data_IF_966916131583
#
_entry.id   IF_966916131583
#
_cell.length_a   1.000
_cell.length_b   1.000
_cell.length_c   1.000
_cell.angle_alpha   90.00
_cell.angle_beta   90.00
_cell.angle_gamma   90.00
#
_symmetry.space_group_name_H-M   'P 1'
#
loop_
_entity.id
_entity.type
_entity.pdbx_description
1 polymer ?
#
# COMPACT_ATOMS: atom_id res chain seq x y z
N UNK A 1 -22.70 -1.50 20.69
CA UNK A 1 -23.17 -2.44 19.13
C UNK A 1 -23.65 -1.22 18.21
N UNK A 2 -23.17 -1.55 16.91
CA UNK A 2 -23.56 -0.23 15.88
C UNK A 2 -24.35 -1.24 15.21
N UNK A 3 -25.41 -0.49 14.17
CA UNK A 3 -26.23 -1.26 13.33
C UNK A 3 -24.77 -1.00 12.42
N UNK A 4 -25.43 -1.99 11.34
CA UNK A 4 -24.23 -2.58 9.99
C UNK A 4 -25.42 -3.28 9.43
N UNK A 5 -25.15 -2.78 8.11
CA UNK A 5 -26.11 -2.97 7.18
C UNK A 5 -26.44 -4.83 6.81
N UNK A 6 -27.01 -5.27 6.03
CA UNK A 6 -27.06 -6.40 5.62
C UNK A 6 -26.58 -6.75 4.37
N UNK A 7 -25.32 -6.18 3.86
CA UNK A 7 -24.32 -6.02 2.76
C UNK A 7 -23.18 -6.41 3.30
N UNK A 8 -22.67 -6.43 4.41
CA UNK A 8 -21.63 -6.59 5.46
C UNK A 8 -21.82 -7.10 6.58
N UNK A 9 -22.56 -8.63 6.43
CA UNK A 9 -22.29 -9.72 7.17
C UNK A 9 -21.12 -10.41 8.12
N UNK A 10 -20.04 -10.27 7.10
CA UNK A 10 -19.11 -10.72 8.15
C UNK A 10 -18.38 -9.15 9.35
N UNK A 11 -18.58 -8.31 8.70
CA UNK A 11 -17.89 -6.93 9.53
C UNK A 11 -18.84 -6.83 10.95
N UNK A 12 -20.20 -7.04 10.63
CA UNK A 12 -20.84 -7.20 12.18
C UNK A 12 -20.63 -8.14 13.31
N UNK A 13 -19.86 -8.70 13.25
CA UNK A 13 -18.95 -9.96 13.66
C UNK A 13 -18.04 -9.06 14.39
N UNK A 14 -17.26 -8.00 13.94
CA UNK A 14 -16.07 -7.12 14.61
C UNK A 14 -16.88 -6.08 14.90
N UNK A 15 -17.92 -5.24 14.63
CA UNK A 15 -18.00 -4.30 15.41
C UNK A 15 -17.60 -3.38 16.41
N UNK A 16 -17.60 -4.48 17.85
CA UNK A 16 -16.83 -4.18 18.96
C UNK A 16 -15.57 -3.83 18.97
N UNK A 17 -14.96 -4.05 17.87
CA UNK A 17 -12.93 -3.89 17.94
C UNK A 17 -12.78 -2.68 16.77
N UNK A 18 -13.99 -2.16 16.52
CA UNK A 18 -13.56 -0.87 15.55
C UNK A 18 -14.66 0.73 15.90
N UNK A 19 -13.96 1.64 15.51
CA UNK A 19 -13.75 2.83 16.31
C UNK A 19 -14.93 3.48 14.92
N UNK A 20 -15.97 3.88 15.00
CA UNK A 20 -16.59 4.37 14.27
C UNK A 20 -17.25 5.95 14.18
N UNK A 21 -15.80 6.68 13.57
CA UNK A 21 -16.36 8.27 13.20
C UNK A 21 -17.41 8.71 12.23
N UNK A 22 -18.02 9.08 13.17
CA UNK A 22 -19.09 9.56 12.40
C UNK A 22 -19.98 10.46 11.74
N UNK A 23 -19.26 11.79 12.21
CA UNK A 23 -19.33 13.22 12.45
C UNK A 23 -18.04 13.99 11.24
N UNK A 24 -17.79 13.27 10.46
CA UNK A 24 -15.98 13.75 9.28
C UNK A 24 -17.18 14.54 8.11
N UNK A 25 -16.52 15.54 7.83
CA UNK A 25 -17.11 16.18 6.72
C UNK A 25 -16.08 16.59 5.61
N UNK A 26 -16.07 16.91 4.98
CA UNK A 26 -15.42 17.81 3.79
C UNK A 26 -15.88 19.05 2.65
N UNK A 27 -15.21 20.07 3.00
CA UNK A 27 -15.81 20.93 1.64
C UNK A 27 -15.05 20.52 0.61
N UNK A 28 -14.30 19.54 0.50
CA UNK A 28 -14.24 19.46 -1.29
C UNK A 28 -14.96 18.23 -1.64
N UNK A 29 -15.47 18.81 -3.01
CA UNK A 29 -16.53 18.44 -4.14
C UNK A 29 -16.40 17.14 -4.85
N UNK A 30 -14.75 17.18 -5.05
CA UNK A 30 -14.27 16.63 -6.38
C UNK A 30 -13.03 15.75 -5.46
N UNK A 31 -13.13 14.71 -6.33
CA UNK A 31 -12.28 13.24 -6.28
C UNK A 31 -10.43 13.64 -5.92
N UNK A 32 -10.34 14.35 -6.59
CA UNK A 32 -8.64 14.58 -6.92
C UNK A 32 -8.08 15.43 -5.55
N UNK A 33 -8.76 16.70 -5.00
CA UNK A 33 -8.91 17.56 -3.95
C UNK A 33 -9.15 17.02 -2.39
N UNK A 34 -9.94 16.10 -3.01
CA UNK A 34 -10.89 15.26 -1.72
C UNK A 34 -9.83 14.02 -0.91
N UNK A 35 -8.95 13.71 -1.68
CA UNK A 35 -7.96 12.38 -1.59
C UNK A 35 -7.17 13.21 -1.31
N UNK A 36 -6.83 14.12 -2.01
CA UNK A 36 -5.25 15.22 -1.89
C UNK A 36 -5.56 15.50 0.13
N UNK A 37 -6.81 16.00 0.72
CA UNK A 37 -7.41 16.50 2.39
C UNK A 37 -6.84 15.40 2.95
N UNK A 38 -7.63 13.84 2.22
CA UNK A 38 -7.99 12.78 3.07
C UNK A 38 -6.30 12.15 3.67
N UNK A 39 -5.88 12.37 2.73
CA UNK A 39 -4.43 11.76 2.67
C UNK A 39 -3.00 12.24 2.99
N UNK A 40 -3.39 13.72 2.94
CA UNK A 40 -2.01 14.63 3.33
C UNK A 40 -2.78 15.95 4.44
N UNK A 41 -3.57 15.76 4.49
CA UNK A 41 -4.45 16.84 5.10
C UNK A 41 -4.60 18.41 4.55
N UNK A 42 -4.56 18.58 3.07
CA UNK A 42 -4.50 19.19 2.48
C UNK A 42 -4.81 19.51 1.03
N UNK A 43 -5.48 19.96 0.44
CA UNK A 43 -6.35 19.82 -1.03
C UNK A 43 -5.56 20.24 -2.14
N UNK A 44 -4.12 20.75 -1.67
CA UNK A 44 -3.45 20.92 -2.94
C UNK A 44 -1.97 20.11 -2.91
N UNK A 45 -1.42 19.66 -3.69
CA UNK A 45 -0.13 18.93 -4.11
C UNK A 45 0.81 19.73 -2.90
N UNK A 46 2.03 19.11 -2.51
CA UNK A 46 3.06 19.53 -1.78
C UNK A 46 3.12 18.72 -0.47
N UNK A 47 2.07 18.81 0.17
CA UNK A 47 2.46 18.03 1.45
C UNK A 47 2.39 16.46 1.87
N UNK A 48 3.31 16.14 2.96
CA UNK A 48 3.30 14.58 2.61
C UNK A 48 2.54 13.83 2.86
N UNK A 49 2.16 12.66 2.59
CA UNK A 49 0.88 11.84 2.61
C UNK A 49 1.30 11.18 4.70
N UNK A 50 -0.06 10.45 4.82
CA UNK A 50 -0.07 10.03 6.04
C UNK A 50 1.06 8.92 6.31
N UNK A 51 1.25 7.55 5.27
CA UNK A 51 2.05 7.23 5.81
C UNK A 51 3.61 7.49 5.49
N UNK A 52 4.17 8.97 4.54
CA UNK A 52 4.94 9.12 4.82
C UNK A 52 5.21 10.50 6.19
N UNK A 53 4.66 11.10 6.71
CA UNK A 53 4.61 11.14 8.38
C UNK A 53 5.26 10.35 9.59
N UNK A 54 4.06 8.47 8.89
CA UNK A 54 3.99 8.24 10.00
C UNK A 54 5.81 6.66 10.16
N UNK A 55 6.32 7.46 8.37
CA UNK A 55 7.86 6.58 8.43
C UNK A 55 8.58 7.32 8.67
N UNK A 56 8.45 8.37 8.71
CA UNK A 56 9.71 9.67 8.65
C UNK A 56 9.55 10.27 10.79
N UNK A 57 8.66 9.78 11.11
CA UNK A 57 8.87 9.88 12.73
C UNK A 57 9.14 9.22 13.33
N UNK A 58 8.26 7.84 13.20
CA UNK A 58 8.77 6.15 13.50
C UNK A 58 9.72 5.53 13.13
N UNK A 59 9.72 5.74 11.77
CA UNK A 59 11.04 4.70 11.07
C UNK A 59 10.43 3.82 10.64
N UNK A 60 11.36 2.61 10.40
CA UNK A 60 10.92 0.91 9.63
C UNK A 60 11.69 -0.12 10.97
N UNK A 61 10.94 -0.63 11.38
CA UNK A 61 11.62 -1.80 11.89
C UNK A 61 12.11 -3.20 10.56
N UNK A 62 11.77 -2.83 9.44
CA UNK A 62 12.45 -3.58 8.63
C UNK A 62 13.33 -2.91 8.03
N UNK A 63 14.39 -4.00 7.50
CA UNK A 63 15.79 -2.98 6.94
C UNK A 63 15.69 -3.34 5.29
N UNK A 64 15.25 -4.32 4.72
CA UNK A 64 14.94 -4.92 3.64
C UNK A 64 13.78 -4.88 2.76
N UNK A 65 12.63 -4.30 3.52
CA UNK A 65 11.52 -3.92 2.31
C UNK A 65 11.02 -2.16 3.05
N UNK A 66 10.44 -1.39 2.02
CA UNK A 66 9.98 -0.87 2.34
C UNK A 66 9.32 0.01 3.38
N UNK A 67 9.46 1.02 4.20
CA UNK A 67 8.46 1.41 5.33
C UNK A 67 6.85 1.34 5.16
N UNK A 68 6.59 2.16 3.82
CA UNK A 68 5.69 2.38 3.83
C UNK A 68 5.16 1.86 1.96
N UNK A 69 4.56 0.40 2.14
CA UNK A 69 3.99 0.32 1.00
C UNK A 69 2.76 0.27 0.52
N UNK A 70 1.96 0.39 -0.76
CA UNK A 70 0.66 1.02 -1.23
C UNK A 70 -0.09 -0.18 -2.25
N UNK A 71 -0.41 -1.32 -2.17
CA UNK A 71 -1.30 -2.17 -2.61
C UNK A 71 -2.41 -1.59 -3.59
N UNK A 72 -2.32 -1.74 -4.52
CA UNK A 72 -3.52 -0.85 -5.64
C UNK A 72 -4.74 -2.07 -5.91
N UNK A 73 -5.81 -1.78 -6.23
CA UNK A 73 -6.96 -2.83 -6.77
C UNK A 73 -7.94 -2.09 -7.70
N UNK A 74 -8.56 -2.85 -8.05
CA UNK A 74 -9.77 -2.45 -9.31
C UNK A 74 -9.25 -1.57 -10.43
N UNK A 75 -8.11 -1.92 -10.81
CA UNK A 75 -7.74 -1.38 -12.53
C UNK A 75 -7.10 -0.20 -12.48
N UNK A 76 -7.60 0.68 -12.05
CA UNK A 76 -7.29 2.44 -11.65
C UNK A 76 -6.58 2.95 -10.37
N UNK A 77 -6.09 4.13 -10.95
CA UNK A 77 -5.59 4.52 -9.73
C UNK A 77 -6.45 5.70 -9.20
N UNK A 78 -6.31 6.18 -7.92
CA UNK A 78 -6.94 7.67 -7.18
C UNK A 78 -6.87 8.46 -8.25
N UNK A 79 -7.53 9.15 -8.72
CA UNK A 79 -7.60 10.84 -9.04
C UNK A 79 -6.73 11.33 -9.24
N UNK A 80 -6.29 11.50 -7.98
CA UNK A 80 -4.78 12.53 -7.35
C UNK A 80 -3.83 11.83 -7.43
N UNK A 81 -3.54 10.56 -8.63
CA UNK A 81 -2.86 9.71 -8.84
C UNK A 81 -1.49 9.46 -7.51
N UNK A 82 -0.33 9.66 -7.52
CA UNK A 82 0.52 8.82 -6.73
C UNK A 82 1.08 10.03 -5.97
N UNK A 83 0.18 11.15 -5.91
CA UNK A 83 0.31 12.21 -4.62
C UNK A 83 -0.31 11.85 -3.15
N UNK A 84 -1.19 11.02 -3.61
CA UNK A 84 -1.64 10.59 -1.98
C UNK A 84 -0.85 9.63 -1.31
N UNK A 85 0.31 9.43 -2.04
CA UNK A 85 1.38 8.30 -1.24
C UNK A 85 2.90 8.72 -0.88
N UNK A 86 2.82 10.38 -1.65
CA UNK A 86 4.16 11.03 -1.77
C UNK A 86 4.51 11.37 -0.87
N UNK A 87 5.72 11.54 -0.64
CA UNK A 87 6.45 12.17 0.81
C UNK A 87 6.58 13.88 0.73
N UNK A 88 5.95 14.53 -0.09
CA UNK A 88 5.58 15.95 -0.65
C UNK A 88 6.78 16.46 -0.18
N UNK A 89 6.92 17.15 0.85
CA UNK A 89 8.41 18.61 1.12
C UNK A 89 9.28 17.43 2.03
N UNK A 90 9.12 16.27 2.53
CA UNK A 90 9.93 15.59 3.00
C UNK A 90 10.70 14.44 1.97
N UNK A 91 12.21 14.35 2.60
CA UNK A 91 12.80 13.34 1.62
C UNK A 91 12.02 12.30 0.71
N UNK A 92 12.54 12.19 -0.18
CA UNK A 92 11.47 11.16 -0.85
C UNK A 92 12.12 9.34 -0.48
N UNK A 93 12.64 9.60 -0.14
CA UNK A 93 12.89 8.08 0.92
C UNK A 93 11.59 7.58 1.84
N UNK A 94 10.95 8.37 2.10
CA UNK A 94 9.63 8.73 2.68
C UNK A 94 8.38 8.22 2.11
N UNK A 95 8.48 8.29 0.73
CA UNK A 95 7.51 8.41 0.01
C UNK A 95 7.37 6.56 -0.20
N UNK A 96 5.35 6.30 -0.52
CA UNK A 96 4.76 4.97 -0.29
C UNK A 96 5.55 4.40 -1.50
N UNK A 97 5.83 3.17 -1.15
CA UNK A 97 5.76 2.27 -2.42
C UNK A 97 4.96 1.57 -3.38
N UNK A 98 4.23 2.02 -4.44
CA UNK A 98 3.29 1.22 -4.94
C UNK A 98 3.68 -0.65 -5.56
N UNK A 99 2.82 -1.36 -4.87
CA UNK A 99 2.79 -2.54 -5.10
C UNK A 99 1.77 -2.83 -5.96
N UNK A 100 1.61 -3.66 -6.62
CA UNK A 100 0.39 -4.54 -7.85
C UNK A 100 0.25 -5.66 -7.44
N UNK A 101 -0.66 -6.48 -7.38
CA UNK A 101 -1.96 -7.35 -7.18
C UNK A 101 -1.79 -8.39 -8.30
N UNK A 102 -0.89 -8.20 -9.41
CA UNK A 102 -0.55 -9.07 -10.70
C UNK A 102 0.71 -8.62 -11.28
N UNK A 103 0.72 -9.37 -11.98
CA UNK A 103 2.44 -9.45 -12.41
C UNK A 103 3.84 -9.61 -11.55
N UNK A 104 4.41 -8.59 -12.03
CA UNK A 104 5.48 -8.35 -10.93
C UNK A 104 5.06 -7.49 -9.55
N UNK A 105 5.31 -7.93 -8.15
CA UNK A 105 4.77 -6.71 -7.49
C UNK A 105 5.81 -5.89 -7.23
N UNK A 106 6.30 -5.66 -8.06
CA UNK A 106 7.34 -4.27 -7.51
C UNK A 106 7.93 -4.48 -9.37
N UNK A 107 7.62 -3.08 -9.93
CA UNK A 107 8.31 -2.65 -11.20
C UNK A 107 9.30 -2.56 -11.23
N UNK A 108 10.25 -3.10 -12.12
CA UNK A 108 11.87 -3.40 -12.48
C UNK A 108 12.31 -3.85 -11.03
N UNK A 109 12.05 -4.93 -10.42
CA UNK A 109 12.85 -5.12 -9.99
C UNK A 109 13.69 -6.69 -9.94
N UNK A 110 13.40 -7.18 -11.27
CA UNK A 110 14.06 -8.03 -11.74
C UNK A 110 15.37 -7.50 -12.29
N UNK A 111 16.53 -8.30 -12.32
CA UNK A 111 17.56 -7.60 -13.11
C UNK A 111 17.24 -8.01 -14.52
N UNK A 112 17.92 -7.14 -15.20
CA UNK A 112 17.43 -7.09 -16.94
C UNK A 112 18.73 -8.39 -17.36
N UNK A 113 18.30 -9.03 -18.41
CA UNK A 113 18.85 -10.19 -18.85
C UNK A 113 20.20 -10.29 -19.14
N UNK A 114 21.64 -10.81 -19.08
CA UNK A 114 22.76 -10.79 -18.66
C UNK A 114 23.46 -10.28 -16.91
N UNK A 115 22.44 -9.60 -16.86
CA UNK A 115 23.19 -9.09 -15.14
C UNK A 115 22.89 -10.05 -14.28
N UNK A 116 24.00 -10.35 -13.79
CA UNK A 116 23.79 -11.03 -12.25
C UNK A 116 23.67 -10.23 -10.92
N UNK A 117 23.64 -10.82 -9.84
CA UNK A 117 23.68 -10.06 -9.09
C UNK A 117 25.02 -9.48 -8.08
N UNK A 118 25.86 -9.87 -8.64
CA UNK A 118 27.21 -9.32 -8.22
C UNK A 118 27.82 -8.10 -9.24
N UNK A 119 26.99 -8.21 -10.11
CA UNK A 119 27.17 -7.20 -11.03
C UNK A 119 26.57 -5.66 -11.19
N UNK A 120 25.36 -6.25 -10.52
CA UNK A 120 23.62 -5.56 -10.30
C UNK A 120 24.44 -4.80 -8.62
N UNK A 121 25.36 -5.37 -7.76
CA UNK A 121 25.43 -4.92 -6.44
C UNK A 121 26.90 -3.99 -7.19
N UNK A 122 27.71 -4.17 -7.58
CA UNK A 122 28.99 -3.37 -8.21
C UNK A 122 28.29 -1.94 -9.22
N UNK A 123 27.43 -2.51 -10.11
CA UNK A 123 26.84 -1.30 -10.46
C UNK A 123 26.34 -0.53 -9.52
N UNK A 124 25.22 -0.79 -7.96
CA UNK A 124 24.87 0.38 -7.69
C UNK A 124 26.22 1.00 -6.88
N UNK A 125 27.10 -0.08 -6.26
CA UNK A 125 27.99 0.16 -5.00
C UNK A 125 29.00 1.36 -6.45
N UNK A 126 28.85 1.49 -7.58
CA UNK A 126 29.83 2.75 -8.34
C UNK A 126 28.59 3.51 -8.68
N UNK A 127 27.30 3.68 -8.45
CA UNK A 127 26.40 4.93 -8.34
C UNK A 127 26.40 5.82 -7.36
N UNK A 128 26.46 5.06 -6.33
CA UNK A 128 26.71 5.26 -4.85
C UNK A 128 27.56 5.89 -4.42
N UNK A 129 28.77 5.40 -5.33
CA UNK A 129 29.99 6.39 -4.65
C UNK A 129 30.13 7.87 -6.10
N UNK A 130 29.33 7.42 -6.75
CA UNK A 130 29.33 8.87 -7.91
C UNK A 130 28.14 9.75 -6.95
N UNK A 131 27.51 9.24 -6.06
CA UNK A 131 26.49 10.23 -5.23
C UNK A 131 27.16 10.74 -4.21
N UNK A 132 28.03 10.22 -3.82
CA UNK A 132 28.76 10.39 -2.38
C UNK A 132 29.45 11.73 -2.59
N UNK A 133 30.43 11.76 -3.84
CA UNK A 133 31.27 12.18 -4.00
C UNK A 133 30.48 14.35 -4.67
N UNK A 134 29.39 13.53 -5.35
CA UNK A 134 28.36 14.50 -5.38
C UNK A 134 28.03 15.36 -3.91
N UNK A 135 27.17 14.42 -3.02
CA UNK A 135 27.03 15.01 -1.56
C UNK A 135 28.20 15.80 -1.09
N UNK A 136 29.50 15.78 -1.25
CA UNK A 136 30.83 16.05 -0.95
C UNK A 136 30.68 17.66 -1.59
N UNK A 137 30.35 17.69 -2.24
CA UNK A 137 30.22 18.93 -3.01
C UNK A 137 29.08 19.72 -2.87
N UNK A 138 27.50 19.09 -3.02
CA UNK A 138 26.76 20.30 -3.19
C UNK A 138 26.10 19.92 -2.11
N UNK A 139 26.34 18.99 -0.91
CA UNK A 139 25.98 18.77 0.31
C UNK A 139 23.98 18.65 0.47
N UNK A 140 23.68 18.38 -0.97
CA UNK A 140 22.21 18.14 -0.67
C UNK A 140 21.46 16.76 -0.22
N UNK A 141 20.59 16.66 0.69
CA UNK A 141 20.69 16.16 1.48
C UNK A 141 19.46 14.76 0.71
N UNK A 142 18.57 15.41 -0.58
CA UNK A 142 18.40 14.46 -1.30
C UNK A 142 19.32 13.23 -2.13
N UNK A 143 20.55 13.84 -2.53
CA UNK A 143 21.68 12.48 -2.70
C UNK A 143 21.90 11.43 -1.71
N UNK A 144 21.26 11.77 -0.72
CA UNK A 144 21.22 10.96 0.27
C UNK A 144 20.56 10.15 0.20
N UNK A 145 19.16 10.66 0.42
CA UNK A 145 17.81 9.72 -0.36
C UNK A 145 17.70 8.98 -1.17
N UNK A 146 18.80 8.87 -2.36
CA UNK A 146 18.63 8.12 -3.28
C UNK A 146 19.76 7.47 -3.41
N UNK A 147 20.94 7.45 -2.58
CA UNK A 147 21.38 6.04 -2.27
C UNK A 147 20.76 5.25 -1.69
N UNK A 148 19.86 6.12 -0.12
CA UNK A 148 18.85 4.39 0.11
C UNK A 148 17.89 4.09 -0.57
N UNK A 149 17.37 4.81 -1.71
CA UNK A 149 16.70 4.30 -2.69
C UNK A 149 17.18 3.50 -3.10
N UNK A 150 18.57 3.27 -4.02
CA UNK A 150 18.85 2.05 -4.15
C UNK A 150 19.70 0.90 -3.93
N UNK A 151 20.28 1.18 -2.47
CA UNK A 151 20.34 0.48 -1.40
C UNK A 151 19.15 -0.52 -1.20
N UNK A 152 17.34 -0.34 -1.11
CA UNK A 152 16.70 -0.37 -0.61
C UNK A 152 16.05 -1.06 -1.97
N UNK A 153 16.06 -0.86 -3.00
CA UNK A 153 15.65 -1.39 -4.01
C UNK A 153 16.51 -2.93 -4.38
N UNK A 154 17.49 -2.98 -4.21
CA UNK A 154 18.66 -4.02 -4.42
C UNK A 154 18.28 -4.70 -3.05
N UNK A 155 18.02 -4.80 -1.73
CA UNK A 155 17.34 -5.69 -0.36
C UNK A 155 16.07 -6.27 -1.32
N UNK A 156 15.06 -5.24 -1.69
CA UNK A 156 13.64 -5.57 -2.29
C UNK A 156 13.57 -6.65 -3.21
N UNK A 157 14.78 -6.75 -4.03
CA UNK A 157 14.98 -8.11 -5.23
C UNK A 157 14.96 -9.66 -4.35
N UNK A 158 15.31 -9.33 -3.33
CA UNK A 158 15.46 -10.93 -2.22
C UNK A 158 13.87 -11.13 -1.83
N UNK A 159 13.62 -9.53 -0.68
CA UNK A 159 12.67 -9.88 -0.09
C UNK A 159 11.44 -10.08 -0.26
N UNK A 160 11.21 -8.83 -1.57
CA UNK A 160 10.13 -8.68 -2.25
C UNK A 160 9.34 -9.63 -2.43
N UNK A 161 9.80 -10.82 -3.47
CA UNK A 161 8.92 -11.71 -3.86
C UNK A 161 8.51 -13.10 -3.05
N UNK A 162 9.09 -13.17 -2.25
CA UNK A 162 8.83 -13.85 -0.97
C UNK A 162 7.67 -13.83 -0.68
N UNK A 163 8.03 -12.22 0.11
CA UNK A 163 6.33 -11.34 1.13
C UNK A 163 5.56 -11.02 0.12
N UNK A 164 5.76 -11.05 -1.31
CA UNK A 164 4.41 -10.37 -2.01
C UNK A 164 3.61 -12.39 -2.68
N UNK A 165 4.29 -13.35 -2.58
CA UNK A 165 4.05 -14.70 -2.77
C UNK A 165 2.85 -14.63 -1.62
N UNK A 166 1.50 -14.76 -2.09
CA UNK A 166 0.02 -15.04 -1.11
C UNK A 166 0.03 -16.25 -1.47
N UNK A 167 0.46 -17.30 -2.51
CA UNK A 167 0.69 -18.69 -2.67
C UNK A 167 0.41 -19.81 -1.52
N UNK A 168 1.58 -19.30 -1.32
CA UNK A 168 2.34 -19.96 0.40
C UNK A 168 1.40 -20.38 0.74
N UNK A 169 0.30 -19.37 1.51
CA UNK A 169 -0.55 -19.43 2.69
C UNK A 169 -1.03 -20.57 2.98
N UNK A 170 -1.53 -21.18 3.94
CA UNK A 170 -2.11 -22.60 4.13
C UNK A 170 -3.80 -22.16 4.03
N UNK A 171 -4.41 -23.31 3.17
CA UNK A 171 -5.86 -23.33 2.24
C UNK A 171 -6.52 -22.68 3.67
N UNK A 172 -6.57 -22.96 4.63
CA UNK A 172 -7.65 -21.98 5.35
C UNK A 172 -7.70 -20.66 5.51
N UNK A 173 -6.27 -20.22 5.31
CA UNK A 173 -6.07 -18.74 5.32
C UNK A 173 -7.00 -17.96 3.62
N UNK A 174 -6.51 -18.68 2.93
CA UNK A 174 -7.34 -18.22 2.00
C UNK A 174 -8.82 -18.38 1.71
N UNK A 175 -9.24 -19.64 2.23
CA UNK A 175 -10.58 -19.36 3.08
C UNK A 175 -10.92 -18.64 3.53
N UNK A 176 -10.27 -18.18 4.77
CA UNK A 176 -10.80 -17.33 5.81
C UNK A 176 -10.66 -15.75 5.09
N UNK A 177 -10.05 -15.35 4.16
CA UNK A 177 -9.54 -14.15 3.46
C UNK A 177 -10.47 -14.20 2.28
N UNK A 178 -10.59 -15.16 1.88
CA UNK A 178 -11.53 -15.08 0.43
C UNK A 178 -10.33 -14.74 -1.24
N UNK A 179 -9.60 -15.63 -0.64
CA UNK A 179 -8.01 -14.77 -1.30
C UNK A 179 -8.41 -16.02 -2.88
N UNK A 180 -7.52 -15.12 -3.89
CA UNK A 180 -7.80 -16.05 -5.37
C UNK A 180 -5.87 -15.86 -5.78
N UNK A 181 -4.93 -16.59 -5.35
CA UNK A 181 -3.63 -16.10 -5.30
C UNK A 181 -3.24 -16.04 -7.04
N UNK A 182 -2.63 -15.18 -7.50
CA UNK A 182 -2.62 -14.80 -9.03
C UNK A 182 -3.64 -14.47 -9.53
N UNK A 183 -5.34 -13.88 -9.20
CA UNK A 183 -6.34 -12.67 -9.45
C UNK A 183 -5.72 -11.51 -8.36
N UNK A 184 -6.18 -10.60 -9.79
CA UNK A 184 -5.96 -9.25 -9.03
C UNK A 184 -7.49 -9.30 -7.94
N UNK A 185 -7.21 -8.82 -6.48
CA UNK A 185 -8.55 -8.80 -5.94
C UNK A 185 -8.02 -7.63 -4.71
N UNK A 186 -9.15 -7.02 -4.15
CA UNK A 186 -8.80 -6.23 -2.50
C UNK A 186 -8.11 -7.58 -1.80
N UNK A 187 -9.08 -8.79 -1.81
CA UNK A 187 -8.98 -9.65 -0.83
C UNK A 187 -7.16 -9.89 -0.63
N UNK A 188 -6.71 -10.37 -1.88
CA UNK A 188 -4.84 -10.55 -1.87
C UNK A 188 -4.36 -9.33 -1.33
N UNK A 189 -4.70 -8.05 -1.32
CA UNK A 189 -4.43 -7.03 -1.01
C UNK A 189 -4.17 -6.54 0.51
N UNK A 190 -5.52 -7.18 1.19
CA UNK A 190 -5.37 -7.38 2.22
C UNK A 190 -4.39 -8.28 3.09
N UNK A 191 -4.52 -9.67 2.65
CA UNK A 191 -3.79 -10.49 2.90
C UNK A 191 -2.35 -10.29 2.80
N UNK A 192 -1.71 -9.68 1.82
CA UNK A 192 -0.67 -9.34 1.78
C UNK A 192 -0.24 -7.83 2.83
N UNK A 193 -1.18 -7.34 3.20
CA UNK A 193 -0.63 -6.32 3.93
C UNK A 193 -0.63 -6.82 5.26
N UNK A 194 -1.00 -8.12 5.80
CA UNK A 194 -1.08 -8.82 7.54
C UNK A 194 0.74 -9.09 7.38
N UNK A 195 1.11 -9.82 6.00
CA UNK A 195 2.47 -10.57 5.43
C UNK A 195 3.35 -9.50 5.66
N UNK A 196 2.66 -7.95 5.13
CA UNK A 196 4.03 -6.71 5.31
C UNK A 196 4.27 -6.61 6.60
N UNK A 197 2.57 -6.40 6.95
CA UNK A 197 2.90 -5.89 8.94
C UNK A 197 3.87 -7.36 9.40
N UNK A 198 3.37 -8.19 9.66
CA UNK A 198 4.39 -9.60 9.81
C UNK A 198 6.25 -9.68 9.83
N UNK A 199 6.35 -8.97 8.18
CA UNK A 199 7.94 -8.60 8.48
C UNK A 199 8.43 -7.50 8.67
N UNK A 200 7.33 -6.09 9.61
CA UNK A 200 8.11 -5.45 10.16
C UNK A 200 7.44 -3.95 9.61
N UNK A 201 7.02 -3.88 8.20
CA UNK A 201 6.61 -3.03 7.18
C UNK A 201 5.91 -1.89 7.79
N UNK A 202 6.16 -0.41 8.62
CA UNK A 202 5.55 0.19 9.54
C UNK A 202 4.42 0.86 8.54
N UNK A 203 4.26 1.19 7.70
CA UNK A 203 2.79 1.39 6.87
C UNK A 203 2.33 0.99 5.56
N UNK A 204 0.77 0.13 5.90
CA UNK A 204 0.47 -0.30 4.51
C UNK A 204 -0.79 0.09 4.31
N UNK A 205 -1.12 1.06 3.26
CA UNK A 205 -1.91 1.70 2.61
C UNK A 205 -2.54 1.35 1.48
N UNK A 206 -4.16 0.76 1.48
CA UNK A 206 -4.77 0.18 0.34
C UNK A 206 -5.69 0.85 -0.37
N UNK A 207 -5.62 1.03 -1.31
CA UNK A 207 -6.67 1.59 -2.68
C UNK A 207 -7.04 0.45 -3.42
N UNK A 208 -8.59 0.69 -3.47
CA UNK A 208 -9.33 0.07 -4.32
C UNK A 208 -10.25 0.85 -4.92
N UNK A 209 -10.28 0.50 -6.35
CA UNK A 209 -11.29 1.73 -7.12
C UNK A 209 -12.51 0.94 -7.13
N UNK A 210 -13.54 2.21 -7.84
CA UNK A 210 -15.04 1.48 -8.22
C UNK A 210 -15.78 1.77 -6.64
N UNK A 211 -15.67 2.46 -5.70
CA UNK A 211 -16.53 3.20 -4.96
C UNK A 211 -17.87 4.31 -5.20
N UNK A 212 -17.45 4.82 -6.29
CA UNK A 212 -18.05 5.89 -7.20
C UNK A 212 -19.24 5.74 -7.33
N UNK A 213 -20.49 5.31 -6.85
CA UNK A 213 -21.54 4.76 -7.73
C UNK A 213 -22.46 5.97 -7.62
N UNK A 214 -22.65 6.48 -9.22
CA UNK A 214 -24.06 7.32 -9.44
C UNK A 214 -25.17 6.96 -10.10
N UNK A 215 -25.26 5.57 -10.16
CA UNK A 215 -26.48 5.22 -10.53
C UNK A 215 -26.99 4.44 -12.13
N UNK A 216 -25.67 4.75 -12.97
CA UNK A 216 -25.83 5.07 -14.47
C UNK A 216 -25.30 3.09 -15.05
N UNK A 217 -25.70 2.43 -14.93
CA UNK A 217 -25.35 1.20 -15.15
C UNK A 217 -25.06 -0.27 -14.67
N UNK A 218 -25.23 -1.17 -14.64
CA UNK A 218 -24.88 -2.77 -14.03
C UNK A 218 -23.78 -2.16 -12.74
N UNK A 219 -22.67 -1.93 -13.46
CA UNK A 219 -21.29 -2.01 -12.98
C UNK A 219 -21.25 -0.51 -11.69
N UNK A 220 -21.91 0.49 -12.05
CA UNK A 220 -22.33 1.55 -11.34
C UNK A 220 -23.81 1.57 -10.37
N UNK A 221 -24.49 0.63 -10.77
CA UNK A 221 -25.57 0.88 -9.72
C UNK A 221 -25.64 0.29 -8.49
N UNK A 222 -26.44 1.51 -7.46
CA UNK A 222 -26.57 0.68 -6.01
C UNK A 222 -27.11 -0.65 -5.55
N UNK A 223 -27.51 -0.87 -6.56
CA UNK A 223 -28.48 -2.65 -6.67
C UNK A 223 -27.04 -3.26 -6.97
N UNK A 224 -26.46 -3.07 -7.54
CA UNK A 224 -25.19 -4.02 -8.31
C UNK A 224 -23.99 -4.17 -7.90
N UNK A 225 -23.29 -3.14 -8.11
CA UNK A 225 -22.13 -1.93 -8.17
C UNK A 225 -21.55 -1.73 -6.79
N UNK A 226 -22.55 -1.12 -5.96
CA UNK A 226 -22.41 -0.78 -4.69
C UNK A 226 -22.28 -2.29 -3.92
N UNK A 227 -23.02 -3.36 -4.10
CA UNK A 227 -23.44 -4.57 -3.36
C UNK A 227 -21.96 -5.39 -3.53
N UNK A 228 -21.79 -5.57 -4.53
CA UNK A 228 -20.38 -6.03 -5.06
C UNK A 228 -19.31 -5.54 -4.57
N UNK A 229 -19.25 -4.29 -4.26
CA UNK A 229 -18.28 -3.54 -3.76
C UNK A 229 -18.20 -3.96 -2.42
N UNK A 230 -19.30 -4.12 -1.11
CA UNK A 230 -19.32 -4.48 0.10
C UNK A 230 -19.00 -5.91 0.68
N UNK A 231 -19.39 -6.69 -0.92
CA UNK A 231 -19.21 -8.53 -0.67
C UNK A 231 -17.75 -7.97 -0.83
N UNK A 232 -17.11 -7.48 -1.65
CA UNK A 232 -15.41 -7.65 -1.77
C UNK A 232 -14.55 -7.71 -0.85
N UNK A 233 -15.13 -6.33 0.17
CA UNK A 233 -14.64 -5.86 1.42
C UNK A 233 -14.43 -6.51 2.97
N UNK A 234 -16.25 -7.43 2.94
CA UNK A 234 -16.51 -8.04 4.00
C UNK A 234 -16.32 -8.54 4.75
N UNK A 235 -15.73 -9.59 3.88
CA UNK A 235 -14.95 -11.25 4.32
C UNK A 235 -13.46 -11.04 4.73
N UNK A 236 -12.27 -10.38 3.64
CA UNK A 236 -11.20 -10.09 3.98
C UNK A 236 -10.86 -8.93 5.36
N UNK A 237 -11.93 -7.76 5.07
CA UNK A 237 -11.38 -6.57 6.33
C UNK A 237 -11.85 -7.36 7.71
N UNK A 238 -12.71 -8.25 7.93
CA UNK A 238 -12.97 -8.95 9.40
C UNK A 238 -11.93 -10.37 8.85
N UNK A 239 -11.67 -10.69 8.18
CA UNK A 239 -10.36 -11.61 8.38
C UNK A 239 -8.91 -11.19 9.25
N UNK A 240 -8.71 -9.80 8.48
CA UNK A 240 -7.89 -9.35 8.94
C UNK A 240 -7.68 -9.04 10.28
N UNK A 241 -8.24 -8.34 10.88
CA UNK A 241 -8.99 -7.78 12.30
C UNK A 241 -9.00 -9.26 13.30
N UNK A 242 -9.65 -10.36 13.13
CA UNK A 242 -9.12 -11.60 13.84
C UNK A 242 -7.71 -12.16 13.51
N UNK A 243 -7.40 -12.68 12.52
CA UNK A 243 -5.35 -12.77 11.90
C UNK A 243 -4.42 -12.28 12.84
N UNK A 244 -4.79 -10.89 12.65
CA UNK A 244 -3.99 -9.84 13.50
C UNK A 244 -3.89 -9.92 14.94
N UNK A 245 -5.56 -10.46 15.39
CA UNK A 245 -5.70 -10.73 16.53
C UNK A 245 -4.74 -11.75 17.50
N UNK A 246 -4.97 -13.11 16.40
CA UNK A 246 -4.95 -14.02 16.86
C UNK A 246 -2.82 -14.35 16.97
N UNK A 247 -2.20 -13.34 15.81
CA UNK A 247 -0.98 -13.62 15.87
C UNK A 247 -0.02 -12.44 16.78
N UNK A 248 -1.43 -11.64 17.85
CA UNK A 248 -0.60 -11.02 18.92
C UNK A 248 -0.25 -9.06 18.10
N UNK A 249 -0.82 -9.06 16.71
CA UNK A 249 0.13 -7.96 15.58
C UNK A 249 -0.99 -6.52 16.35
#
# INVERSE_FOLDING_TARGET
>A
GAWVSEHLPHFSKIVDEVSFLKACSSDQFNHAPAQLLMQTGGARLGRPSIGSWVTYGLGTENQNLPGFVVPTSGGKFPDAGKSVWGSGFLPSVYQGVQCRSEGDPVLFIKDPAGMDRDLRKASIDAINKVNEDEYKEYKDPEILSRISQYEMAYKMQIAAPEVMDISKEPEYIHEMYGTKPGKESFANNVLLARKLVEKGVRFVQLFDWGWDSHGAGSEDALEIGFKNKCRQIDKCITALIFDLKQRGL
#
